data_IF_753311140844
#
_entry.id   IF_753311140844
#
_cell.length_a   1.000
_cell.length_b   1.000
_cell.length_c   1.000
_cell.angle_alpha   90.00
_cell.angle_beta   90.00
_cell.angle_gamma   90.00
#
_symmetry.space_group_name_H-M   'P 1'
#
loop_
_entity.id
_entity.type
_entity.pdbx_description
1 polymer ?
#
# COMPACT_ATOMS: atom_id res chain seq x y z
N UNK A 1 -2.32 -13.50 15.38
CA UNK A 1 -1.20 -12.82 14.47
C UNK A 1 -0.74 -11.64 14.11
N UNK A 2 -2.69 -11.61 13.50
CA UNK A 2 -1.96 -10.12 12.70
C UNK A 2 -2.14 -8.48 13.23
N UNK A 3 -2.50 -8.95 14.20
CA UNK A 3 -2.47 -7.52 14.94
C UNK A 3 -1.31 -7.04 15.75
N UNK A 4 -0.22 -8.05 16.03
CA UNK A 4 1.28 -8.08 16.05
C UNK A 4 1.84 -7.34 15.03
N UNK A 5 1.37 -8.03 13.79
CA UNK A 5 2.09 -7.73 12.76
C UNK A 5 1.87 -6.11 11.87
N UNK A 6 0.88 -5.80 12.65
CA UNK A 6 -0.13 -4.08 12.03
C UNK A 6 0.42 -3.14 13.08
N UNK A 7 1.00 -3.79 14.48
CA UNK A 7 1.53 -2.81 15.44
C UNK A 7 3.08 -3.03 15.14
N UNK A 8 4.01 -3.61 14.61
CA UNK A 8 5.28 -3.64 14.42
C UNK A 8 4.87 -2.78 13.01
N UNK A 9 4.20 -3.04 12.07
CA UNK A 9 4.96 -2.22 10.84
C UNK A 9 4.38 -0.66 11.41
N UNK A 10 2.99 -0.08 12.28
CA UNK A 10 3.02 1.10 12.04
C UNK A 10 4.09 1.28 13.67
N UNK A 11 4.78 0.69 14.35
CA UNK A 11 5.77 1.59 15.06
C UNK A 11 7.52 1.18 14.60
N UNK A 12 7.16 0.87 13.26
CA UNK A 12 8.75 0.45 12.50
C UNK A 12 9.78 1.48 12.33
N UNK A 13 9.50 2.99 12.68
CA UNK A 13 10.68 4.05 13.27
C UNK A 13 11.24 3.42 14.22
N UNK A 14 9.96 3.28 15.12
CA UNK A 14 10.85 2.61 16.36
C UNK A 14 11.52 1.27 16.68
N UNK A 15 11.67 0.90 15.82
CA UNK A 15 11.87 -0.66 15.78
C UNK A 15 13.55 -0.39 14.58
N UNK A 16 13.76 0.88 14.06
CA UNK A 16 14.65 1.18 13.21
C UNK A 16 15.92 2.04 14.08
N UNK A 17 15.10 2.56 14.92
CA UNK A 17 16.17 3.15 16.03
C UNK A 17 16.78 2.69 16.73
N UNK A 18 16.84 1.26 16.96
CA UNK A 18 16.55 0.06 17.92
C UNK A 18 18.16 -0.77 17.28
N UNK A 19 18.37 -0.49 15.85
CA UNK A 19 19.57 -1.00 14.96
C UNK A 19 20.61 -0.16 15.35
N UNK A 20 22.11 -1.11 15.33
CA UNK A 20 23.04 0.11 15.88
C UNK A 20 24.28 -0.41 14.27
N UNK A 21 25.28 0.68 13.87
CA UNK A 21 25.60 0.32 12.77
C UNK A 21 25.84 1.50 11.93
N UNK A 22 27.48 1.74 10.72
CA UNK A 22 26.94 2.68 9.93
C UNK A 22 26.76 2.17 9.15
N UNK A 23 27.66 0.85 8.89
CA UNK A 23 27.94 0.12 7.51
C UNK A 23 27.03 -0.82 7.66
N UNK A 24 26.91 -1.54 8.07
CA UNK A 24 25.72 -2.94 8.67
C UNK A 24 25.04 -2.57 9.89
N UNK A 25 23.53 -2.48 9.94
CA UNK A 25 22.64 -2.16 10.78
C UNK A 25 22.29 -3.28 11.77
N UNK A 26 22.83 -4.03 12.61
CA UNK A 26 22.17 -4.66 13.68
C UNK A 26 21.33 -4.67 14.88
N UNK A 27 20.51 -5.39 14.54
CA UNK A 27 19.31 -5.19 15.85
C UNK A 27 19.97 -5.22 17.26
N UNK A 28 19.68 -4.07 18.28
CA UNK A 28 19.81 -4.41 19.45
C UNK A 28 18.42 -5.56 19.72
N UNK A 29 18.95 -6.80 20.13
CA UNK A 29 18.32 -7.92 20.39
C UNK A 29 17.56 -7.51 21.81
N UNK A 30 18.34 -6.92 22.87
CA UNK A 30 17.70 -6.77 24.38
C UNK A 30 16.68 -5.51 23.98
N UNK A 31 16.58 -4.86 23.47
CA UNK A 31 15.41 -3.88 23.07
C UNK A 31 14.54 -4.35 22.27
N UNK A 32 14.83 -4.84 21.52
CA UNK A 32 13.40 -5.91 20.74
C UNK A 32 12.64 -6.61 21.64
N UNK A 33 13.34 -7.50 22.22
CA UNK A 33 12.98 -8.75 22.59
C UNK A 33 12.19 -7.99 24.22
N UNK A 34 12.37 -6.88 24.65
CA UNK A 34 11.80 -5.82 25.79
C UNK A 34 10.56 -4.83 25.29
N UNK A 35 10.66 -5.21 24.11
CA UNK A 35 9.65 -3.89 23.75
C UNK A 35 8.17 -4.44 24.32
N UNK A 36 7.51 -3.33 24.60
CA UNK A 36 6.07 -3.81 25.48
C UNK A 36 5.06 -3.02 24.54
N UNK A 37 4.35 -4.10 24.09
CA UNK A 37 3.25 -3.94 23.14
C UNK A 37 1.91 -4.49 23.83
N UNK A 38 1.05 -3.25 23.69
CA UNK A 38 -0.20 -3.16 24.24
C UNK A 38 -0.80 -4.05 23.62
N UNK A 39 -1.43 -5.13 24.68
CA UNK A 39 -2.51 -6.53 24.23
C UNK A 39 -3.91 -5.56 24.52
N UNK A 40 -5.33 -4.91 23.59
CA UNK A 40 -6.63 -4.60 24.28
C UNK A 40 -7.12 -5.97 24.02
N UNK A 41 -8.46 -5.70 24.77
CA UNK A 41 -9.72 -7.14 24.38
C UNK A 41 -9.52 -7.62 23.01
N UNK A 42 -9.78 -8.80 23.13
CA UNK A 42 -9.96 -9.41 21.22
C UNK A 42 -10.47 -9.07 21.13
N UNK A 43 -11.77 -8.11 21.15
CA UNK A 43 -12.95 -7.95 20.44
C UNK A 43 -12.18 -6.85 19.61
N UNK A 44 -11.40 -5.53 20.03
CA UNK A 44 -10.81 -4.62 19.81
C UNK A 44 -9.41 -4.84 18.93
N UNK A 45 -8.72 -5.86 18.89
CA UNK A 45 -7.47 -6.38 18.58
C UNK A 45 -8.37 -6.69 16.77
N UNK A 46 -9.62 -8.00 16.58
CA UNK A 46 -10.37 -8.22 15.33
C UNK A 46 -10.78 -6.91 14.93
N UNK A 47 -11.60 -6.13 15.89
CA UNK A 47 -11.53 -4.57 14.53
C UNK A 47 -10.91 -4.18 13.83
N UNK A 48 -9.46 -3.76 14.84
CA UNK A 48 -8.67 -2.90 13.87
C UNK A 48 -7.80 -4.01 13.04
N UNK A 49 -7.91 -5.05 13.12
CA UNK A 49 -7.11 -5.90 12.24
C UNK A 49 -8.16 -6.01 10.68
N UNK A 50 -9.50 -6.27 11.07
CA UNK A 50 -10.28 -6.27 9.83
C UNK A 50 -10.38 -4.44 8.96
N UNK A 51 -10.40 -3.62 9.97
CA UNK A 51 -10.16 -2.91 9.10
C UNK A 51 -8.50 -2.53 8.45
N UNK A 52 -7.52 -2.76 9.02
CA UNK A 52 -6.37 -2.78 8.35
C UNK A 52 -6.17 -3.52 7.06
N UNK A 53 -7.00 -4.90 7.64
CA UNK A 53 -6.72 -5.81 6.13
C UNK A 53 -7.65 -5.12 5.00
N UNK A 54 -9.19 -4.28 5.14
CA UNK A 54 -9.33 -4.12 4.30
C UNK A 54 -9.00 -2.77 3.48
N UNK A 55 -7.69 -1.70 3.95
CA UNK A 55 -7.00 -1.14 3.47
C UNK A 55 -5.79 -1.46 2.67
N UNK A 56 -5.28 -2.46 3.57
CA UNK A 56 -4.55 -3.21 3.08
C UNK A 56 -4.68 -3.89 1.69
N UNK A 57 -5.55 -4.76 1.21
CA UNK A 57 -6.04 -5.05 0.55
C UNK A 57 -6.53 -4.04 -0.89
N UNK A 58 -7.11 -3.20 -0.28
CA UNK A 58 -7.39 -1.58 -1.40
C UNK A 58 -5.86 -1.07 -2.00
N UNK A 59 -4.91 -1.31 -0.90
CA UNK A 59 -3.81 -0.47 -1.81
C UNK A 59 -2.73 -1.51 -2.22
N UNK A 60 -2.98 -2.56 -2.02
CA UNK A 60 -1.21 -3.59 -2.30
C UNK A 60 -2.20 -4.43 -3.22
N UNK A 61 -2.94 -5.17 -3.77
CA UNK A 61 -4.22 -6.42 -4.26
C UNK A 61 -3.74 -5.39 -6.18
N UNK A 62 -2.86 -6.56 -6.94
CA UNK A 62 -2.71 -5.78 -8.08
C UNK A 62 -4.33 -6.20 -8.86
N UNK A 63 -4.81 -7.60 -8.44
CA UNK A 63 -5.84 -7.74 -9.31
C UNK A 63 -7.69 -6.78 -8.57
N UNK A 64 -7.40 -5.99 -7.44
CA UNK A 64 -8.15 -5.10 -7.17
C UNK A 64 -8.33 -3.85 -6.78
N UNK A 65 -8.67 -2.96 -5.77
CA UNK A 65 -7.99 -1.81 -5.46
C UNK A 65 -7.33 -0.76 -6.53
N UNK A 66 -6.44 0.33 -5.51
CA UNK A 66 -5.82 0.79 -6.30
C UNK A 66 -4.94 1.09 -7.67
N UNK A 67 -4.08 -0.34 -7.02
CA UNK A 67 -3.28 -1.03 -8.54
C UNK A 67 -3.94 -0.86 -9.93
N UNK A 68 -5.74 -1.38 -9.89
CA UNK A 68 -5.76 -1.69 -10.63
C UNK A 68 -6.85 -0.84 -11.58
N UNK A 69 -7.35 -0.12 -10.65
CA UNK A 69 -7.80 1.46 -10.93
C UNK A 69 -6.92 2.31 -11.66
N UNK A 70 -5.45 2.15 -11.34
CA UNK A 70 -4.50 3.28 -12.10
C UNK A 70 -4.64 2.66 -13.67
N UNK A 71 -4.40 1.00 -13.59
CA UNK A 71 -4.10 0.80 -14.49
C UNK A 71 -4.89 1.12 -16.12
N UNK A 72 -6.28 1.11 -15.59
CA UNK A 72 -7.96 1.10 -16.16
C UNK A 72 -7.47 2.65 -16.39
N UNK A 73 -7.27 3.67 -15.55
CA UNK A 73 -7.49 4.87 -15.94
C UNK A 73 -6.13 5.18 -16.98
N UNK A 74 -4.54 4.54 -16.98
CA UNK A 74 -3.75 4.63 -17.99
C UNK A 74 -4.14 4.42 -19.07
N UNK A 75 -4.95 3.25 -19.20
CA UNK A 75 -5.26 2.54 -20.71
C UNK A 75 -6.33 3.46 -20.99
N UNK A 76 -7.23 3.98 -20.45
CA UNK A 76 -8.59 4.80 -20.56
C UNK A 76 -8.03 6.54 -21.37
N UNK A 77 -6.57 6.81 -20.51
CA UNK A 77 -6.01 8.14 -20.84
C UNK A 77 -5.44 8.13 -22.40
N UNK A 78 -4.90 6.76 -22.30
CA UNK A 78 -3.48 6.42 -23.67
C UNK A 78 -4.75 6.70 -25.06
N UNK A 79 -5.60 5.92 -24.92
CA UNK A 79 -7.32 5.44 -25.27
C UNK A 79 -7.31 6.97 -26.34
N UNK A 80 -7.92 8.00 -25.10
CA UNK A 80 -8.35 8.80 -25.55
C UNK A 80 -7.53 10.09 -26.13
N UNK A 81 -6.01 10.12 -25.19
CA UNK A 81 -4.75 10.65 -26.11
C UNK A 81 -4.66 10.59 -27.43
N UNK A 82 -4.82 9.19 -27.79
CA UNK A 82 -4.36 9.00 -29.37
C UNK A 82 -5.59 8.94 -30.03
N UNK A 83 -6.68 9.16 -29.70
CA UNK A 83 -8.19 9.30 -30.56
C UNK A 83 -8.11 11.07 -30.92
N UNK A 84 -7.54 11.70 -29.76
CA UNK A 84 -7.58 13.24 -29.53
C UNK A 84 -6.75 13.83 -30.95
N UNK A 85 -5.52 13.15 -30.47
CA UNK A 85 -3.84 13.34 -32.08
C UNK A 85 -4.33 12.19 -33.36
N UNK A 86 -5.51 11.59 -33.34
CA UNK A 86 -5.48 10.84 -34.34
C UNK A 86 -6.97 11.89 -35.85
N UNK A 87 -5.57 12.68 -35.88
CA UNK A 87 -6.70 13.91 -36.86
C UNK A 87 -6.73 13.87 -37.95
N UNK A 88 -6.40 12.77 -38.94
CA UNK A 88 -6.93 12.01 -40.12
C UNK A 88 -8.43 11.56 -40.12
N UNK A 89 -7.97 10.43 -39.04
CA UNK A 89 -9.48 9.67 -38.65
C UNK A 89 -10.64 11.17 -37.86
N UNK A 90 -10.40 11.98 -37.39
CA UNK A 90 -11.19 13.28 -36.54
C UNK A 90 -11.73 13.76 -38.15
N UNK A 91 -11.19 13.91 -39.26
CA UNK A 91 -11.14 14.81 -40.22
C UNK A 91 -12.46 13.83 -41.16
N UNK A 92 -12.52 12.54 -41.04
CA UNK A 92 -13.05 12.11 -41.90
C UNK A 92 -14.80 11.26 -41.66
N UNK A 93 -14.15 11.71 -39.94
CA UNK A 93 -15.70 11.94 -38.69
C UNK A 93 -16.33 12.73 -39.25
N UNK A 94 -15.85 13.99 -39.28
CA UNK A 94 -16.62 15.25 -39.45
C UNK A 94 -17.03 15.29 -41.03
N UNK A 95 -16.40 14.46 -42.08
CA UNK A 95 -16.81 14.63 -43.35
C UNK A 95 -17.73 13.73 -44.00
N UNK A 96 -18.51 12.84 -43.00
CA UNK A 96 -20.00 12.25 -43.26
C UNK A 96 -21.12 13.32 -42.58
#
# INVERSE_FOLDING_TARGET
MKFIYYFLIANKMLIEENYRGASVKHPNMIEIIELLIPIPPISIQNKIVEILDKLETYTKDINTGLPLEIEQRKKQYEYYRNKLLDFDNIARERAK
#
